data_IF_199737832645
#
_entry.id   IF_199737832645
#
_cell.length_a   1.000
_cell.length_b   1.000
_cell.length_c   1.000
_cell.angle_alpha   90.00
_cell.angle_beta   90.00
_cell.angle_gamma   90.00
#
_symmetry.space_group_name_H-M   'P 1'
#
loop_
_entity.id
_entity.type
_entity.pdbx_description
1 polymer ?
#
# COMPACT_ATOMS: atom_id res chain seq x y z
N UNK A 1 15.10 -5.76 -12.38
CA UNK A 1 13.01 -5.26 -12.29
C UNK A 1 12.26 -6.70 -12.77
N UNK A 2 11.47 -6.55 -11.15
CA UNK A 2 11.17 -8.14 -11.14
C UNK A 2 10.08 -7.79 -11.57
N UNK A 3 8.92 -8.51 -12.34
CA UNK A 3 7.34 -8.07 -12.52
C UNK A 3 6.36 -9.38 -12.70
N UNK A 4 6.90 -10.38 -12.51
CA UNK A 4 6.03 -11.83 -12.94
C UNK A 4 4.78 -11.72 -11.44
N UNK A 5 4.05 -12.92 -12.05
CA UNK A 5 3.04 -12.84 -10.63
C UNK A 5 3.79 -13.06 -9.21
N UNK A 6 2.87 -12.03 -8.25
CA UNK A 6 3.34 -12.17 -6.70
C UNK A 6 4.07 -13.74 -5.97
N UNK A 7 3.07 -14.59 -6.70
CA UNK A 7 3.59 -15.87 -6.30
C UNK A 7 5.12 -16.26 -6.24
N UNK A 8 5.71 -15.88 -7.39
CA UNK A 8 6.54 -15.91 -8.01
C UNK A 8 7.74 -14.92 -7.25
N UNK A 9 7.40 -13.67 -6.49
CA UNK A 9 8.55 -12.55 -6.31
C UNK A 9 9.56 -13.19 -5.12
N UNK A 10 8.63 -14.07 -4.28
CA UNK A 10 10.10 -14.51 -3.44
C UNK A 10 11.45 -15.15 -4.17
N UNK A 11 11.30 -16.18 -4.53
CA UNK A 11 11.64 -17.15 -5.06
C UNK A 11 12.60 -16.28 -6.69
N UNK A 12 12.15 -15.25 -7.20
CA UNK A 12 13.27 -14.27 -8.07
C UNK A 12 13.83 -13.09 -7.48
N UNK A 13 13.23 -12.53 -6.51
CA UNK A 13 13.82 -11.85 -5.74
C UNK A 13 15.20 -12.47 -4.78
N UNK A 14 15.06 -13.45 -4.24
CA UNK A 14 15.67 -14.69 -3.81
C UNK A 14 16.95 -14.80 -5.08
N UNK A 15 16.75 -14.99 -5.70
CA UNK A 15 17.76 -15.74 -6.85
C UNK A 15 18.51 -14.82 -7.64
N UNK A 16 17.85 -13.41 -7.70
CA UNK A 16 18.59 -12.32 -7.94
C UNK A 16 19.44 -11.74 -6.43
N UNK A 17 19.07 -11.80 -5.17
CA UNK A 17 20.13 -11.35 -4.33
C UNK A 17 21.05 -12.11 -3.88
N UNK A 18 21.10 -13.47 -4.30
CA UNK A 18 22.34 -14.40 -3.97
C UNK A 18 22.69 -14.31 -5.23
N UNK A 19 23.00 -13.53 -6.02
CA UNK A 19 23.74 -13.41 -7.53
C UNK A 19 24.15 -12.22 -7.24
N UNK A 20 24.25 -11.42 -6.02
CA UNK A 20 24.87 -9.65 -5.75
C UNK A 20 23.64 -8.77 -6.92
N UNK A 21 22.62 -8.93 -7.25
CA UNK A 21 21.91 -7.96 -8.10
C UNK A 21 21.04 -6.80 -6.96
N UNK A 22 20.84 -5.91 -7.05
CA UNK A 22 20.44 -5.14 -6.38
C UNK A 22 18.69 -5.54 -7.27
N UNK A 23 17.74 -5.02 -6.25
CA UNK A 23 16.37 -5.57 -6.62
C UNK A 23 15.15 -4.30 -6.93
N UNK A 24 14.70 -4.31 -8.05
CA UNK A 24 13.05 -3.26 -8.15
C UNK A 24 12.06 -4.17 -8.28
N UNK A 25 11.22 -4.69 -7.50
CA UNK A 25 9.63 -5.75 -7.37
C UNK A 25 9.08 -4.85 -7.58
N UNK A 26 8.03 -5.52 -8.87
CA UNK A 26 6.23 -4.43 -8.22
C UNK A 26 5.95 -5.31 -7.03
N UNK A 27 5.13 -4.60 -6.41
CA UNK A 27 3.78 -4.60 -5.55
C UNK A 27 3.24 -5.99 -5.79
N UNK A 28 3.01 -6.67 -4.49
CA UNK A 28 3.91 -6.75 -3.27
C UNK A 28 4.73 -7.69 -3.61
N UNK A 29 5.84 -7.38 -2.94
CA UNK A 29 7.19 -7.53 -2.82
C UNK A 29 7.25 -8.98 -2.49
N UNK A 30 6.08 -10.07 -1.59
CA UNK A 30 6.00 -11.10 -0.89
C UNK A 30 4.36 -11.54 -0.71
N UNK A 31 4.16 -12.56 -0.30
CA UNK A 31 2.54 -12.49 -0.02
C UNK A 31 2.30 -13.30 1.44
N UNK A 32 3.69 -13.02 2.41
CA UNK A 32 3.66 -13.27 3.39
C UNK A 32 4.77 -12.23 4.23
N UNK A 33 4.46 -12.01 5.56
CA UNK A 33 5.25 -10.95 5.99
C UNK A 33 6.59 -12.04 6.68
N UNK A 34 6.90 -13.33 6.84
CA UNK A 34 7.96 -13.84 7.24
C UNK A 34 8.02 -13.78 5.60
N UNK A 35 8.09 -14.05 4.45
CA UNK A 35 8.70 -14.25 3.25
C UNK A 35 9.35 -12.57 3.18
N UNK A 36 8.93 -11.60 3.54
CA UNK A 36 8.79 -10.16 2.88
C UNK A 36 10.50 -10.08 3.75
N UNK A 37 10.11 -10.40 5.28
CA UNK A 37 11.03 -10.22 6.35
C UNK A 37 12.69 -11.24 5.85
N UNK A 38 12.81 -12.47 5.02
CA UNK A 38 13.82 -13.47 4.73
C UNK A 38 14.44 -12.61 3.47
N UNK A 39 13.74 -11.61 2.60
CA UNK A 39 14.01 -11.04 1.77
C UNK A 39 15.11 -9.84 1.77
N UNK A 40 14.25 -8.64 3.05
CA UNK A 40 15.18 -7.72 3.57
C UNK A 40 16.00 -8.32 4.42
N UNK A 41 16.44 -9.21 4.96
CA UNK A 41 17.29 -10.14 5.59
C UNK A 41 18.46 -10.04 4.91
N UNK A 42 18.21 -11.17 3.62
CA UNK A 42 19.01 -11.59 2.88
C UNK A 42 19.85 -10.30 2.26
N UNK A 43 18.92 -9.56 1.18
CA UNK A 43 19.23 -7.92 0.95
C UNK A 43 20.42 -7.04 1.73
N UNK A 44 19.90 -6.92 3.56
CA UNK A 44 20.69 -6.32 4.41
C UNK A 44 22.18 -6.75 4.14
N UNK A 45 22.42 -8.04 4.51
CA UNK A 45 23.67 -9.34 4.75
C UNK A 45 24.09 -9.31 3.18
N UNK A 46 23.80 -8.45 2.38
CA UNK A 46 24.50 -8.92 0.90
C UNK A 46 25.20 -7.52 0.75
N UNK A 47 24.22 -6.27 1.51
CA UNK A 47 24.83 -4.90 1.24
C UNK A 47 23.69 -4.36 -0.43
N UNK A 48 22.92 -5.32 -0.69
CA UNK A 48 22.19 -4.95 -1.70
C UNK A 48 20.78 -4.07 -1.24
N UNK A 49 20.17 -3.19 -2.34
CA UNK A 49 19.26 -2.86 -2.23
C UNK A 49 17.84 -3.60 -3.05
N UNK A 50 16.85 -3.83 -2.08
CA UNK A 50 15.56 -4.42 -2.11
C UNK A 50 14.36 -3.59 -2.46
N UNK A 51 13.92 -2.81 -3.57
CA UNK A 51 12.98 -1.82 -3.27
C UNK A 51 11.64 -2.81 -3.69
N UNK A 52 10.42 -1.74 -3.34
CA UNK A 52 9.27 -2.14 -3.83
C UNK A 52 8.89 -1.06 -4.56
N UNK A 53 8.21 -1.31 -6.03
CA UNK A 53 7.92 -0.04 -7.14
C UNK A 53 6.48 -0.09 -6.86
N UNK A 54 6.23 0.69 -5.31
CA UNK A 54 5.09 1.72 -5.38
C UNK A 54 4.98 3.23 -6.06
N UNK A 55 4.65 3.17 -7.62
CA UNK A 55 5.10 4.18 -8.30
C UNK A 55 4.62 5.88 -7.61
N UNK A 56 3.51 5.81 -7.15
CA UNK A 56 3.06 6.88 -5.91
C UNK A 56 4.38 7.18 -5.11
N UNK A 57 5.31 6.54 -4.53
CA UNK A 57 5.78 6.86 -3.42
C UNK A 57 6.76 7.91 -4.17
N UNK A 58 7.05 8.01 -5.58
CA UNK A 58 8.20 8.44 -6.28
C UNK A 58 7.42 9.62 -6.93
N UNK A 59 6.19 10.27 -6.81
CA UNK A 59 5.70 11.20 -7.59
C UNK A 59 6.02 12.60 -6.88
N UNK A 60 6.24 13.28 -8.01
CA UNK A 60 6.46 15.29 -7.29
C UNK A 60 4.96 15.27 -6.48
N UNK A 61 4.28 15.38 -7.00
CA UNK A 61 2.85 15.66 -5.97
C UNK A 61 2.58 14.91 -4.82
N UNK A 62 2.85 13.86 -4.61
CA UNK A 62 3.15 13.09 -3.60
C UNK A 62 3.93 13.42 -2.37
N UNK A 63 5.41 13.55 -3.15
CA UNK A 63 6.52 14.42 -2.29
C UNK A 63 6.20 15.63 -1.58
N UNK A 64 5.01 16.41 -2.43
CA UNK A 64 5.17 17.87 -2.16
C UNK A 64 3.70 18.05 -0.76
N UNK A 65 3.00 16.74 -1.09
CA UNK A 65 2.32 16.89 -0.53
C UNK A 65 2.22 16.23 1.13
N UNK A 66 3.79 15.58 1.19
CA UNK A 66 4.44 14.99 2.40
C UNK A 66 5.20 16.09 3.34
N UNK A 67 5.92 16.85 2.28
CA UNK A 67 6.48 18.32 2.76
C UNK A 67 5.35 19.23 3.50
N UNK A 68 4.14 19.13 2.59
CA UNK A 68 3.39 20.10 2.87
C UNK A 68 2.35 19.97 4.35
N UNK A 69 2.33 18.48 4.38
CA UNK A 69 1.67 18.21 5.60
C UNK A 69 2.51 17.97 6.84
N UNK A 70 4.29 17.63 7.02
CA UNK A 70 4.81 17.61 7.62
C UNK A 70 5.49 19.19 8.05
N UNK A 71 5.30 20.11 7.23
CA UNK A 71 5.52 21.66 7.57
C UNK A 71 4.67 21.81 8.79
N UNK A 72 3.93 21.23 9.17
CA UNK A 72 2.49 21.96 10.05
C UNK A 72 1.48 22.58 9.72
N UNK A 73 1.70 22.49 8.19
CA UNK A 73 0.29 24.05 7.94
C UNK A 73 -0.98 23.77 8.28
N UNK A 74 -1.06 22.41 8.27
CA UNK A 74 -2.37 21.70 8.93
C UNK A 74 -2.81 21.37 10.26
N UNK A 75 -1.72 22.00 11.29
CA UNK A 75 -1.21 21.80 12.29
C UNK A 75 -1.32 20.09 12.88
N UNK A 76 -1.44 19.52 14.04
CA UNK A 76 -1.51 18.14 13.99
C UNK A 76 -2.12 17.42 13.36
N UNK A 77 -1.67 16.04 12.89
CA UNK A 77 -2.48 15.32 11.75
C UNK A 77 -3.58 14.00 13.13
N UNK A 78 -4.74 14.18 12.40
CA UNK A 78 -5.89 13.44 13.16
C UNK A 78 -6.62 12.55 12.28
N UNK A 79 -6.15 12.58 11.56
CA UNK A 79 -7.13 11.70 10.44
C UNK A 79 -6.21 11.55 9.03
N UNK A 80 -5.76 10.33 8.43
CA UNK A 80 -5.45 9.84 7.14
C UNK A 80 -6.67 8.86 6.37
N UNK A 81 -7.45 9.52 5.63
CA UNK A 81 -8.15 8.27 4.83
C UNK A 81 -7.98 8.53 3.55
N UNK A 82 -7.41 7.34 3.02
CA UNK A 82 -6.95 7.02 1.59
C UNK A 82 -8.36 5.87 0.89
N UNK A 83 -8.38 6.31 -0.32
CA UNK A 83 -9.28 5.79 -1.11
C UNK A 83 -8.58 4.86 -2.45
N UNK A 84 -8.31 3.97 -2.72
CA UNK A 84 -8.09 3.10 -3.93
C UNK A 84 -8.91 2.04 -4.38
N UNK A 85 -10.00 2.62 -5.57
CA UNK A 85 -10.79 1.53 -6.07
C UNK A 85 -10.77 1.43 -7.43
N UNK A 86 -11.17 0.78 -8.68
CA UNK A 86 -11.52 0.61 -9.61
C UNK A 86 -12.58 -0.44 -10.23
N UNK A 87 -13.30 -0.15 -11.06
CA UNK A 87 -14.59 -0.88 -11.73
C UNK A 87 -13.60 -2.01 -12.60
N UNK A 88 -12.53 -1.80 -13.34
CA UNK A 88 -11.95 -2.93 -14.05
C UNK A 88 -11.34 -3.90 -12.91
N UNK A 89 -11.38 -5.18 -12.70
CA UNK A 89 -11.52 -6.06 -12.35
C UNK A 89 -9.56 -6.78 -12.79
N UNK A 90 -8.85 -6.70 -11.84
CA UNK A 90 -7.30 -7.45 -12.45
C UNK A 90 -7.53 -8.54 -13.36
N UNK A 91 -7.25 -8.77 -14.31
CA UNK A 91 -6.95 -9.81 -15.16
C UNK A 91 -6.55 -11.46 -14.39
N UNK A 92 -5.54 -10.66 -13.48
CA UNK A 92 -4.58 -11.39 -12.64
C UNK A 92 -5.61 -12.25 -11.68
N UNK A 93 -6.83 -11.54 -11.27
CA UNK A 93 -8.09 -12.10 -10.72
C UNK A 93 -8.63 -13.39 -10.65
N UNK A 94 -8.18 -14.38 -11.37
CA UNK A 94 -8.31 -15.95 -11.57
C UNK A 94 -7.59 -16.64 -11.19
N UNK A 95 -6.82 -16.00 -10.50
CA UNK A 95 -5.73 -16.86 -9.04
C UNK A 95 -5.86 -16.72 -7.89
N UNK A 96 -5.83 -17.66 -7.34
CA UNK A 96 -6.38 -17.98 -6.18
C UNK A 96 -5.92 -16.63 -5.17
N UNK A 97 -4.70 -16.64 -5.36
CA UNK A 97 -3.74 -15.52 -4.62
C UNK A 97 -3.72 -14.10 -4.68
N UNK A 98 -4.34 -13.52 -5.68
CA UNK A 98 -4.92 -12.43 -6.10
C UNK A 98 -6.13 -12.01 -5.66
N UNK A 99 -5.94 -10.05 -5.29
CA UNK A 99 -6.96 -9.96 -4.71
C UNK A 99 -7.01 -8.55 -4.72
N UNK A 100 -8.33 -7.95 -4.24
CA UNK A 100 -8.18 -6.18 -3.90
C UNK A 100 -7.00 -5.65 -3.43
N UNK A 101 -7.21 -6.15 -2.06
CA UNK A 101 -6.45 -5.45 -0.98
C UNK A 101 -4.60 -6.41 -1.53
N UNK A 102 -4.04 -6.78 -2.04
CA UNK A 102 -3.16 -7.08 -3.11
C UNK A 102 -2.45 -6.15 -3.82
N UNK A 103 -4.15 -6.13 -4.73
CA UNK A 103 -3.70 -4.82 -6.24
C UNK A 103 -3.62 -3.50 -5.52
N UNK A 104 -4.02 -3.15 -4.86
CA UNK A 104 -4.56 -2.02 -4.14
C UNK A 104 -3.70 -1.44 -2.58
N UNK A 105 -3.97 -2.06 -1.85
CA UNK A 105 -2.78 -2.33 -0.40
C UNK A 105 -2.42 -1.36 -0.28
N UNK A 106 -0.57 -2.09 -1.11
CA UNK A 106 0.43 -1.26 -0.61
C UNK A 106 -0.10 0.35 -1.13
N UNK A 107 -0.56 0.28 -2.17
CA UNK A 107 -0.19 1.89 -2.72
C UNK A 107 -1.65 2.26 -1.78
N UNK A 108 -2.66 2.17 -1.14
CA UNK A 108 -3.70 2.65 -0.09
C UNK A 108 -2.95 2.91 1.20
N UNK A 109 -2.35 2.13 1.76
CA UNK A 109 -1.97 2.22 2.92
C UNK A 109 -0.10 3.11 2.93
N UNK A 110 0.49 3.47 1.30
CA UNK A 110 1.86 4.66 1.94
C UNK A 110 1.27 5.65 2.33
N UNK A 111 0.08 6.54 2.08
CA UNK A 111 0.28 7.89 2.59
C UNK A 111 0.02 7.92 4.66
N UNK A 112 -1.01 6.61 4.66
CA UNK A 112 -0.78 6.33 6.38
C UNK A 112 0.36 6.14 6.88
N UNK A 113 1.10 5.37 6.41
CA UNK A 113 2.45 4.58 7.22
C UNK A 113 3.96 6.06 7.04
N UNK A 114 3.55 6.99 5.96
CA UNK A 114 4.71 8.19 5.43
C UNK A 114 4.18 9.32 6.42
N UNK A 115 3.28 9.28 6.93
CA UNK A 115 2.54 10.16 7.79
C UNK A 115 3.00 9.68 8.88
N UNK A 116 2.06 8.44 9.65
CA UNK A 116 1.51 8.45 10.74
C UNK A 116 2.47 7.53 11.51
N UNK A 117 3.50 6.78 10.37
CA UNK A 117 4.40 5.72 10.87
C UNK A 117 3.66 4.30 10.77
N UNK A 118 4.07 3.13 11.40
CA UNK A 118 3.62 2.14 11.79
C UNK A 118 3.16 1.35 12.97
N UNK A 119 3.61 2.83 13.95
CA UNK A 119 3.80 2.32 15.54
C UNK A 119 1.72 2.66 15.48
N UNK A 120 0.99 1.54 15.44
CA UNK A 120 -0.58 1.79 15.33
C UNK A 120 -0.45 1.03 16.58
N UNK A 121 -1.40 1.24 17.48
CA UNK A 121 -2.27 0.41 18.79
C UNK A 121 -2.95 -0.72 18.66
N UNK A 122 -3.80 -0.60 17.38
CA UNK A 122 -4.71 -1.52 17.02
C UNK A 122 -5.44 -1.27 15.81
N UNK A 123 -5.78 -2.31 14.86
CA UNK A 123 -6.58 -2.33 13.40
C UNK A 123 -7.58 -2.92 13.54
N UNK A 124 -8.53 -2.21 12.48
CA UNK A 124 -9.83 -3.77 12.10
C UNK A 124 -9.23 -3.52 10.76
N UNK A 125 -9.91 -4.85 10.13
CA UNK A 125 -10.44 -5.54 8.42
C UNK A 125 -11.57 -5.97 8.59
N UNK A 126 -12.42 -5.47 7.47
CA UNK A 126 -13.97 -5.53 7.34
C UNK A 126 -13.49 -5.85 5.71
N UNK A 127 -13.90 -7.20 5.07
CA UNK A 127 -13.80 -7.55 4.12
C UNK A 127 -15.61 -8.22 3.46
N UNK A 128 -15.71 -7.86 2.05
CA UNK A 128 -16.96 -8.65 1.13
C UNK A 128 -16.04 -8.80 0.53
N UNK A 129 -16.74 -10.48 0.28
CA UNK A 129 -16.14 -11.38 -0.70
C UNK A 129 -16.75 -11.58 -1.81
N UNK A 130 -16.40 -11.71 -3.50
CA UNK A 130 -16.93 -11.76 -4.65
C UNK A 130 -18.00 -12.91 -4.26
N UNK A 131 -16.60 -14.03 -3.93
CA UNK A 131 -17.58 -15.70 -3.42
C UNK A 131 -17.31 -16.24 -2.42
N UNK A 132 -18.07 -16.87 -1.97
CA UNK A 132 -17.40 -17.49 -0.31
C UNK A 132 -16.69 -18.59 -0.44
N UNK A 133 -16.11 -19.15 -1.89
CA UNK A 133 -15.42 -20.22 -2.22
C UNK A 133 -13.91 -19.98 -2.46
N UNK A 134 -13.88 -18.89 -3.59
CA UNK A 134 -12.80 -18.60 -4.13
C UNK A 134 -11.69 -17.11 -2.72
N UNK A 135 -12.09 -16.95 -1.67
CA UNK A 135 -11.53 -15.59 -0.49
C UNK A 135 -11.10 -14.18 -1.67
N UNK A 136 -11.81 -14.02 -2.64
CA UNK A 136 -11.13 -13.21 -3.23
C UNK A 136 -12.04 -11.87 -2.90
N UNK A 137 -11.75 -10.82 -2.04
CA UNK A 137 -12.01 -9.98 -1.76
C UNK A 137 -12.66 -8.60 -2.97
N UNK A 138 -13.61 -8.37 -3.11
CA UNK A 138 -14.39 -7.31 -3.68
C UNK A 138 -13.95 -5.83 -3.24
N UNK A 139 -14.11 -6.11 -2.16
CA UNK A 139 -13.91 -4.40 -1.07
C UNK A 139 -13.54 -4.91 0.25
N UNK A 140 -12.45 -3.95 0.66
CA UNK A 140 -12.08 -4.29 1.91
C UNK A 140 -11.72 -2.75 2.66
N UNK A 141 -12.09 -2.61 3.80
CA UNK A 141 -11.94 -1.28 4.73
C UNK A 141 -11.24 -1.93 5.59
N UNK A 142 -10.09 -0.78 6.16
CA UNK A 142 -9.21 -1.03 6.93
C UNK A 142 -9.15 0.21 8.09
N UNK A 143 -9.07 -0.14 9.04
CA UNK A 143 -8.90 0.78 10.52
C UNK A 143 -7.82 1.10 11.10
N UNK A 144 -6.88 1.75 11.41
CA UNK A 144 -5.85 1.73 12.05
C UNK A 144 -5.92 2.65 13.29
N UNK A 145 -5.86 2.35 14.69
CA UNK A 145 -5.92 3.25 16.08
C UNK A 145 -4.25 3.59 16.29
N UNK A 146 -4.18 4.73 16.50
CA UNK A 146 -2.83 5.83 16.51
C UNK A 146 -3.02 6.12 17.99
N UNK A 147 -2.08 6.75 18.81
CA UNK A 147 -1.84 7.30 20.05
C UNK A 147 -2.67 8.47 19.99
N UNK A 148 -2.70 9.55 18.95
CA UNK A 148 -3.66 10.59 18.92
C UNK A 148 -3.75 10.56 17.09
N UNK A 149 -4.15 9.69 16.74
CA UNK A 149 -4.95 10.05 15.10
C UNK A 149 -5.32 8.42 15.13
N UNK A 150 -6.07 8.89 13.97
CA UNK A 150 -6.84 7.31 13.06
C UNK A 150 -6.66 7.34 11.68
N UNK A 151 -6.56 6.31 11.06
CA UNK A 151 -6.61 6.46 9.73
C UNK A 151 -7.36 5.25 9.11
N UNK A 152 -7.91 5.32 7.89
CA UNK A 152 -8.80 4.54 6.98
C UNK A 152 -8.06 4.07 5.89
N UNK A 153 -8.16 3.26 5.18
CA UNK A 153 -8.32 2.50 3.55
C UNK A 153 -9.56 1.96 3.41
N UNK A 154 -9.87 2.33 2.20
CA UNK A 154 -10.98 1.48 1.50
C UNK A 154 -10.09 1.00 0.10
N UNK A 155 -10.52 -0.51 -0.50
CA UNK A 155 -9.92 -0.65 -1.09
C UNK A 155 -10.62 -1.87 -2.22
N UNK A 156 -10.90 -1.39 -3.43
CA UNK A 156 -11.75 -2.31 -4.38
C UNK A 156 -11.23 -2.66 -5.44
N UNK A 157 -11.67 -4.06 -5.95
CA UNK A 157 -11.45 -4.40 -7.07
C UNK A 157 -12.67 -4.82 -7.60
N UNK A 158 -13.02 -4.00 -8.86
CA UNK A 158 -14.63 -4.45 -9.72
C UNK A 158 -15.68 -3.74 -9.25
N UNK A 159 -15.39 -2.59 -7.96
CA UNK A 159 -16.03 -1.70 -7.29
C UNK A 159 -15.25 -0.21 -7.75
N UNK A 160 -16.52 0.96 -7.58
CA UNK A 160 -16.11 2.02 -7.38
C UNK A 160 -16.43 2.73 -6.43
N UNK A 161 -15.35 3.20 -5.32
CA UNK A 161 -15.66 4.39 -4.92
C UNK A 161 -15.31 5.98 -4.83
N UNK A 162 -14.66 7.04 -4.06
CA UNK A 162 -14.70 7.91 -4.22
C UNK A 162 -13.28 8.36 -4.98
N UNK A 163 -12.18 7.58 -4.51
CA UNK A 163 -10.85 7.62 -4.79
C UNK A 163 -9.50 8.39 -4.37
N UNK A 164 -10.07 9.26 -3.66
CA UNK A 164 -9.58 10.67 -2.59
C UNK A 164 -8.47 10.19 -1.99
N UNK A 165 -8.09 11.36 -1.43
CA UNK A 165 -6.96 11.11 -0.23
C UNK A 165 -7.17 12.29 0.60
N UNK A 166 -7.61 11.88 1.90
CA UNK A 166 -7.89 12.84 2.79
C UNK A 166 -6.74 12.96 4.03
N UNK A 167 -6.22 14.47 4.37
CA UNK A 167 -5.64 14.51 5.50
C UNK A 167 -6.30 15.40 6.39
N UNK A 168 -6.64 15.37 7.42
CA UNK A 168 -7.15 16.24 8.39
C UNK A 168 -6.30 16.53 9.58
N UNK A 169 -6.31 17.90 9.68
CA UNK A 169 -5.13 18.12 10.84
C UNK A 169 -6.19 18.88 11.89
N UNK A 170 -5.60 19.52 12.75
CA UNK A 170 -5.95 20.90 13.74
C UNK A 170 -5.84 22.27 13.11
N UNK A 171 -5.60 22.68 12.27
CA UNK A 171 -5.64 23.88 12.02
C UNK A 171 -5.81 23.76 10.09
N UNK A 172 -6.26 22.76 9.43
CA UNK A 172 -6.77 22.59 8.05
C UNK A 172 -6.52 21.09 7.82
N UNK A 173 -6.43 21.55 6.24
CA UNK A 173 -7.12 19.62 5.76
C UNK A 173 -6.34 19.64 4.66
N UNK A 174 -5.74 18.70 3.96
CA UNK A 174 -5.35 18.49 2.69
C UNK A 174 -5.77 17.30 1.93
N UNK A 175 -6.14 17.79 0.53
CA UNK A 175 -6.79 17.04 -0.39
C UNK A 175 -6.70 16.40 -1.67
N UNK A 176 -6.54 15.54 -2.16
CA UNK A 176 -5.62 15.13 -3.19
C UNK A 176 -7.09 14.21 -4.00
N UNK A 177 -7.71 14.86 -5.32
CA UNK A 177 -9.02 14.50 -5.65
C UNK A 177 -8.34 13.22 -6.53
N UNK A 178 -9.15 12.32 -6.45
CA UNK A 178 -9.04 10.95 -7.70
C UNK A 178 -8.70 11.31 -8.67
N UNK A 179 -8.16 10.18 -9.38
CA UNK A 179 -7.61 9.41 -8.75
C UNK A 179 -5.97 9.87 -8.42
N UNK A 180 -5.91 10.08 -6.79
CA UNK A 180 -4.51 10.24 -6.06
C UNK A 180 -3.63 9.70 -6.27
N UNK A 181 -3.44 8.60 -6.43
CA UNK A 181 -2.73 7.75 -6.45
C UNK A 181 -1.57 7.81 -8.10
N UNK A 182 -2.53 8.41 -9.14
CA UNK A 182 -1.75 9.00 -10.53
C UNK A 182 -1.55 10.17 -10.86
N UNK A 183 -1.52 11.08 -9.15
CA UNK A 183 -0.82 12.07 -9.20
C UNK A 183 0.55 12.70 -9.75
#
# INVERSE_FOLDING_TARGET
YIRPLPSNHYEHISKALKRGKHVLCESPIALSKQETQMLFNLASSKKLILMEAIKTAYSTAFARMLLLVKSGKIGDVLSVDSVCTSLKTCEKANSVEWNGIFEWGPTALLPIFQILGTDYKDYRIISQFRDKECRQDAFTKMEFIYEHAVASIKVGDGVKSEGELIISGTKGYAYVPAPWWKT
#
